data_IF_965493410716
#
_entry.id   IF_965493410716
#
_cell.length_a   1.000
_cell.length_b   1.000
_cell.length_c   1.000
_cell.angle_alpha   90.00
_cell.angle_beta   90.00
_cell.angle_gamma   90.00
#
_symmetry.space_group_name_H-M   'P 1'
#
loop_
_entity.id
_entity.type
_entity.pdbx_description
1 polymer ?
#
# COMPACT_ATOMS: atom_id res chain seq x y z
N UNK A 1 15.49 -22.77 -2.18
CA UNK A 1 15.45 -21.50 -3.36
C UNK A 1 14.60 -21.37 -3.72
N UNK A 2 13.32 -21.83 -4.32
CA UNK A 2 12.23 -21.32 -5.12
C UNK A 2 11.11 -20.58 -3.92
N UNK A 3 11.46 -21.61 -3.13
CA UNK A 3 9.84 -20.24 -2.12
C UNK A 3 11.05 -18.88 -1.13
N UNK A 4 11.85 -18.85 -1.54
CA UNK A 4 12.76 -17.99 -0.77
C UNK A 4 12.50 -16.66 -1.35
N UNK A 5 12.52 -16.76 -2.94
CA UNK A 5 12.16 -16.04 -3.84
C UNK A 5 11.11 -15.60 -4.63
N UNK A 6 9.98 -16.76 -3.91
CA UNK A 6 8.78 -16.15 -3.81
C UNK A 6 7.97 -15.42 -2.49
N UNK A 7 9.15 -15.42 -1.31
CA UNK A 7 8.89 -14.75 -0.62
C UNK A 7 9.39 -13.17 -0.58
N UNK A 8 10.38 -13.35 -1.60
CA UNK A 8 11.36 -11.73 -1.88
C UNK A 8 10.15 -10.98 -2.53
N UNK A 9 9.56 -12.12 -3.43
CA UNK A 9 8.78 -11.47 -4.51
C UNK A 9 7.53 -10.46 -3.87
N UNK A 10 6.87 -11.41 -2.61
CA UNK A 10 5.73 -10.49 -1.83
C UNK A 10 6.50 -9.79 -1.41
N UNK A 11 7.75 -9.21 -0.25
CA UNK A 11 8.39 -8.27 0.12
C UNK A 11 8.50 -6.80 -0.55
N UNK A 12 8.75 -7.23 -2.16
CA UNK A 12 8.31 -5.45 -2.77
C UNK A 12 7.53 -5.15 -3.03
N UNK A 13 6.03 -5.61 -3.85
CA UNK A 13 5.04 -4.89 -3.24
C UNK A 13 4.61 -4.98 -1.99
N UNK A 14 4.45 -5.70 -0.82
CA UNK A 14 4.26 -5.23 0.46
C UNK A 14 5.44 -4.06 1.30
N UNK A 15 6.11 -3.49 0.99
CA UNK A 15 6.94 -2.75 1.07
C UNK A 15 6.51 -1.30 0.68
N UNK A 16 6.16 -1.56 -1.18
CA UNK A 16 5.86 -0.28 -1.40
C UNK A 16 4.36 0.14 -1.04
N UNK A 17 3.38 -1.17 -0.32
CA UNK A 17 2.04 -0.27 0.24
C UNK A 17 2.47 0.19 1.97
N UNK A 18 2.96 -0.67 2.11
CA UNK A 18 3.49 0.54 3.74
C UNK A 18 4.40 1.67 3.41
N UNK A 19 5.25 1.86 2.84
CA UNK A 19 6.03 3.41 1.99
C UNK A 19 5.10 4.16 1.58
N UNK A 20 3.93 3.67 0.43
CA UNK A 20 2.46 4.50 0.68
C UNK A 20 2.00 5.08 1.29
N UNK A 21 1.66 3.83 2.19
CA UNK A 21 0.97 4.28 3.63
C UNK A 21 1.24 5.48 4.43
N UNK A 22 2.86 6.01 4.50
CA UNK A 22 2.80 6.54 5.72
C UNK A 22 2.54 7.89 4.74
N UNK A 23 2.47 8.51 3.43
CA UNK A 23 2.56 9.36 3.16
C UNK A 23 0.92 10.20 2.69
N UNK A 24 -0.17 9.19 3.59
CA UNK A 24 -0.91 9.80 3.83
C UNK A 24 -1.16 10.84 4.51
N UNK A 25 -0.75 11.17 5.89
CA UNK A 25 -0.47 12.22 6.99
C UNK A 25 0.14 13.60 5.80
N UNK A 26 1.46 13.93 5.45
CA UNK A 26 1.67 14.70 5.02
C UNK A 26 1.21 15.50 3.58
N UNK A 27 0.63 14.22 2.65
CA UNK A 27 -0.78 15.00 1.85
C UNK A 27 -1.39 15.39 2.63
N UNK A 28 -2.11 15.10 3.76
CA UNK A 28 -3.74 15.41 4.28
C UNK A 28 -2.99 17.06 5.19
N UNK A 29 -1.75 17.12 5.37
CA UNK A 29 -1.49 18.36 5.66
C UNK A 29 -1.11 19.39 4.78
N UNK A 30 -0.65 18.75 3.84
CA UNK A 30 -0.57 19.71 2.41
C UNK A 30 -1.95 20.58 2.04
N UNK A 31 -2.59 19.66 2.05
CA UNK A 31 -4.30 20.01 1.82
C UNK A 31 -4.55 21.15 2.82
N UNK A 32 -4.45 21.05 3.86
CA UNK A 32 -4.91 21.71 5.03
C UNK A 32 -4.15 23.19 5.01
N UNK A 33 -2.77 23.00 4.60
CA UNK A 33 -2.08 23.95 5.33
C UNK A 33 -1.08 24.56 4.09
N UNK A 34 -0.95 23.80 2.79
CA UNK A 34 -0.96 24.25 1.55
C UNK A 34 -0.78 25.61 0.59
N UNK A 35 -0.02 25.47 -0.28
CA UNK A 35 -1.13 26.70 -1.25
C UNK A 35 -1.70 26.01 -2.06
N UNK A 36 -2.79 26.65 -2.20
CA UNK A 36 -4.13 26.75 -2.75
C UNK A 36 -4.17 26.46 -4.46
N UNK A 37 -3.06 27.23 -4.92
CA UNK A 37 -2.95 26.90 -6.46
C UNK A 37 -2.60 25.44 -6.50
N UNK A 38 -1.81 24.91 -5.54
CA UNK A 38 -1.51 23.02 -5.99
C UNK A 38 -2.33 22.48 -5.11
N UNK A 39 -3.65 22.76 -5.04
CA UNK A 39 -4.96 21.84 -5.22
C UNK A 39 -5.19 20.58 -5.90
N UNK A 40 -4.99 21.08 -7.18
CA UNK A 40 -5.05 19.83 -8.29
C UNK A 40 -3.83 19.10 -8.09
N UNK A 41 -2.57 19.33 -7.57
CA UNK A 41 -1.19 18.04 -7.53
C UNK A 41 -1.85 17.56 -6.15
N UNK A 42 -2.46 18.15 -5.36
CA UNK A 42 -3.19 17.08 -4.00
C UNK A 42 -3.89 15.61 -4.57
N UNK A 43 -4.76 16.83 -5.38
CA UNK A 43 -6.33 15.59 -6.02
C UNK A 43 -5.45 14.30 -6.94
N UNK A 44 -4.43 14.56 -7.87
CA UNK A 44 -3.54 13.46 -8.05
C UNK A 44 -2.76 12.95 -7.32
N UNK A 45 -1.94 13.57 -6.14
CA UNK A 45 -1.69 12.64 -5.59
C UNK A 45 -2.06 11.96 -4.83
N UNK A 46 -3.23 11.95 -4.03
CA UNK A 46 -4.10 11.17 -3.21
C UNK A 46 -4.76 9.79 -4.24
N UNK A 47 -5.40 10.26 -5.57
CA UNK A 47 -5.58 9.14 -6.52
C UNK A 47 -4.31 8.49 -6.73
N UNK A 48 -2.76 8.75 -6.97
CA UNK A 48 -1.74 7.72 -7.28
C UNK A 48 -1.47 7.05 -6.00
N UNK A 49 -1.45 7.59 -4.87
CA UNK A 49 -1.18 7.12 -3.32
C UNK A 49 -2.36 5.59 -3.68
N UNK A 50 -3.75 6.06 -4.16
CA UNK A 50 -4.77 4.87 -3.68
C UNK A 50 -4.41 3.85 -4.67
N UNK A 51 -4.17 4.32 -6.12
CA UNK A 51 -3.76 3.26 -7.15
C UNK A 51 -2.56 2.54 -6.80
N UNK A 52 -1.43 3.29 -6.34
CA UNK A 52 -0.45 2.37 -5.61
C UNK A 52 -0.34 1.45 -4.45
N UNK A 53 -0.87 1.28 -3.98
CA UNK A 53 -1.69 0.55 -2.50
C UNK A 53 -2.34 -0.57 -3.39
N UNK A 54 -3.59 -0.11 -4.45
CA UNK A 54 -4.39 -1.01 -5.21
C UNK A 54 -3.52 -2.29 -5.94
N UNK A 55 -2.70 -1.27 -6.81
CA UNK A 55 -1.69 -2.67 -7.23
C UNK A 55 -0.77 -3.42 -6.44
N UNK A 56 -0.27 -3.23 -5.59
CA UNK A 56 0.57 -3.14 -4.50
C UNK A 56 -0.20 -4.46 -3.62
N UNK A 57 -1.90 -4.45 -3.06
CA UNK A 57 -2.68 -5.17 -2.55
C UNK A 57 -2.77 -6.37 -3.51
N UNK A 58 -2.64 -5.86 -5.32
CA UNK A 58 -2.99 -7.46 -5.88
C UNK A 58 -1.58 -8.19 -6.10
N UNK A 59 -0.33 -7.63 -6.29
CA UNK A 59 0.69 -8.15 -6.65
C UNK A 59 1.23 -8.83 -5.27
N UNK A 60 0.84 -8.67 -4.20
CA UNK A 60 1.10 -9.62 -2.91
C UNK A 60 -0.19 -10.75 -2.78
N UNK A 61 -1.66 -10.39 -2.77
CA UNK A 61 -2.22 -11.48 -2.75
C UNK A 61 -2.15 -12.68 -4.17
N UNK A 62 -1.56 -12.13 -5.06
CA UNK A 62 -1.13 -12.79 -6.46
C UNK A 62 0.37 -13.42 -5.73
N UNK A 63 0.98 -12.91 -5.23
CA UNK A 63 2.57 -13.58 -4.86
C UNK A 63 2.12 -15.02 -3.72
N UNK A 64 1.41 -14.71 -3.13
CA UNK A 64 0.65 -15.37 -1.76
C UNK A 64 0.32 -17.01 -2.17
N UNK A 65 -0.30 -17.11 -3.45
CA UNK A 65 -0.91 -18.44 -3.52
C UNK A 65 -0.05 -19.44 -3.64
N UNK A 66 1.54 -19.27 -4.25
CA UNK A 66 2.41 -20.00 -4.62
C UNK A 66 3.28 -20.57 -3.28
N UNK A 67 3.06 -19.60 -2.20
CA UNK A 67 3.72 -19.45 -0.85
C UNK A 67 3.10 -20.95 -0.58
N UNK A 68 4.14 -21.78 0.01
CA UNK A 68 3.31 -23.28 0.53
C UNK A 68 3.55 -22.75 2.65
N UNK A 69 4.38 -21.83 3.11
CA UNK A 69 4.24 -21.61 4.51
C UNK A 69 3.32 -20.57 4.78
N UNK A 70 2.49 -21.28 5.48
CA UNK A 70 0.89 -20.84 5.85
C UNK A 70 1.39 -19.39 7.20
N UNK A 71 2.22 -19.77 7.80
CA UNK A 71 2.33 -18.17 8.74
C UNK A 71 2.76 -17.63 8.15
N UNK A 72 3.95 -17.89 6.98
CA UNK A 72 3.90 -16.27 6.72
C UNK A 72 2.91 -16.03 5.43
N UNK A 73 1.93 -16.59 5.14
CA UNK A 73 0.68 -16.04 4.42
C UNK A 73 0.03 -14.87 5.53
N UNK A 74 -0.25 -15.46 6.91
CA UNK A 74 -1.17 -15.11 7.51
C UNK A 74 -0.13 -13.90 7.94
N UNK A 75 1.22 -14.13 8.21
CA UNK A 75 1.86 -12.67 9.29
C UNK A 75 1.67 -11.74 7.85
N UNK A 76 1.66 -12.22 6.51
CA UNK A 76 1.85 -10.88 5.71
C UNK A 76 0.28 -10.61 5.06
N UNK A 77 -0.51 -11.13 5.20
CA UNK A 77 -2.06 -10.84 5.07
C UNK A 77 -3.22 -10.21 6.53
N UNK A 78 -2.55 -10.65 7.42
CA UNK A 78 -3.07 -9.81 8.62
C UNK A 78 -2.28 -8.69 9.21
N UNK A 79 -1.01 -8.78 9.31
CA UNK A 79 -0.58 -7.85 9.99
C UNK A 79 -0.12 -6.45 9.12
N UNK A 80 0.42 -6.90 7.97
CA UNK A 80 0.99 -5.81 6.81
C UNK A 80 -0.24 -5.75 5.84
N UNK A 81 -0.47 -6.15 5.08
CA UNK A 81 -1.02 -5.69 3.71
C UNK A 81 -2.76 -5.63 4.20
N UNK A 82 -3.54 -6.17 4.73
CA UNK A 82 -4.91 -5.59 5.31
C UNK A 82 -4.80 -5.11 6.00
N UNK A 83 -4.19 -4.54 7.35
CA UNK A 83 -4.01 -2.85 7.87
C UNK A 83 -3.42 -1.55 6.54
N UNK A 84 -2.91 -1.86 5.61
CA UNK A 84 -2.74 -0.83 4.98
C UNK A 84 -4.00 -0.80 3.99
N UNK A 85 -4.27 -2.19 3.38
CA UNK A 85 -5.45 -1.80 3.01
C UNK A 85 -6.67 -1.11 3.48
N UNK A 86 -7.12 -1.60 4.95
CA UNK A 86 -8.16 -0.86 5.18
C UNK A 86 -7.38 0.47 5.96
N UNK A 87 -6.60 1.02 5.73
CA UNK A 87 -5.99 2.65 6.34
C UNK A 87 -6.43 3.32 5.08
N UNK A 88 -6.32 2.71 3.81
CA UNK A 88 -6.07 3.23 2.62
C UNK A 88 -7.99 3.51 2.24
N UNK A 89 -8.16 2.45 2.16
CA UNK A 89 -10.03 2.58 2.11
C UNK A 89 -10.48 3.74 2.96
N UNK A 90 -9.83 4.30 4.17
CA UNK A 90 -10.39 5.08 4.83
C UNK A 90 -9.92 6.99 4.84
N UNK A 91 -8.96 6.91 3.10
CA UNK A 91 -8.73 8.29 2.66
C UNK A 91 -9.26 8.39 1.76
N UNK A 92 -10.46 7.45 1.04
CA UNK A 92 -11.30 7.73 -0.27
C UNK A 92 -12.61 8.76 -0.47
N UNK A 93 -12.63 9.83 0.97
CA UNK A 93 -13.33 11.28 0.80
C UNK A 93 -12.03 12.31 0.70
N UNK A 94 -10.75 12.03 0.50
CA UNK A 94 -9.71 13.16 -0.04
C UNK A 94 -10.08 13.89 -1.17
#
# INVERSE_FOLDING_TARGET
MMQAGLQRAVSVPLALAERVNVLWAPLKEMVVNGNIACKSDAQVAAKALETAVFGAYYNVTINLNDITDQDFKMAVSLLGLNKVWFHQTQHGNV
#
